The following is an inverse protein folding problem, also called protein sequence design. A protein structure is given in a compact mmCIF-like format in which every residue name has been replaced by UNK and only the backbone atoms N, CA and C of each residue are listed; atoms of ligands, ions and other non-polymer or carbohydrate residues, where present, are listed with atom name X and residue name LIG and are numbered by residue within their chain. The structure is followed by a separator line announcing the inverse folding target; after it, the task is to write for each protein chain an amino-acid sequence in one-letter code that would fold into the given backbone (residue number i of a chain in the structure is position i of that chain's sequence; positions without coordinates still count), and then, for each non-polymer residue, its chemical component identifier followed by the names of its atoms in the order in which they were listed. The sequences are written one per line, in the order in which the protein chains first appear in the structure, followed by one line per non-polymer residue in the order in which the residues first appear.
data_IF_919846167385
#
_entry.id   IF_919846167385
#
_cell.length_a   1.000
_cell.length_b   1.000
_cell.length_c   1.000
_cell.angle_alpha   90.00
_cell.angle_beta   90.00
_cell.angle_gamma   90.00
#
_symmetry.space_group_name_H-M   'P 1'
#
loop_
_entity.id
_entity.type
_entity.pdbx_description
1 polymer ?
#
# COMPACT_ATOMS: atom_id res chain seq x y z
N UNK A 1 -10.89 0.52 -4.16
CA UNK A 1 -11.56 0.12 -2.92
C UNK A 1 -11.47 -1.59 -2.95
N UNK A 2 -11.19 -2.07 -1.90
CA UNK A 2 -10.77 -3.72 -1.29
C UNK A 2 -11.58 -3.95 -0.39
N UNK A 3 -11.90 -5.25 -0.27
CA UNK A 3 -12.45 -6.15 0.53
C UNK A 3 -11.79 -5.58 2.44
N UNK A 4 -12.02 -4.68 2.98
CA UNK A 4 -11.36 -4.55 4.47
C UNK A 4 -11.93 -4.04 4.76
N UNK A 5 -11.98 -4.34 6.51
CA UNK A 5 -13.12 -3.68 7.92
C UNK A 5 -14.39 -4.53 7.42
N UNK A 6 -14.94 -5.80 6.95
CA UNK A 6 -15.81 -6.17 6.58
C UNK A 6 -16.98 -6.25 7.92
N UNK A 7 -16.33 -6.50 9.30
CA UNK A 7 -17.04 -6.97 10.28
C UNK A 7 -17.58 -5.34 10.89
N UNK A 8 -17.40 -4.23 10.10
CA UNK A 8 -17.81 -3.01 10.43
C UNK A 8 -18.71 -2.08 9.50
N UNK A 9 -18.09 -2.76 8.08
CA UNK A 9 -18.41 -2.34 6.57
C UNK A 9 -19.58 -2.66 6.12
N UNK A 10 -19.52 -4.27 6.31
CA UNK A 10 -20.40 -5.26 5.87
C UNK A 10 -19.48 -5.88 4.62
N UNK A 11 -20.12 -7.24 4.41
CA UNK A 11 -19.01 -7.63 3.29
C UNK A 11 -19.17 -7.63 2.21
N UNK A 12 -19.92 -6.85 1.72
CA UNK A 12 -19.75 -6.69 -0.02
C UNK A 12 -19.31 -5.17 0.18
N UNK A 13 -18.78 -5.08 -1.36
CA UNK A 13 -18.33 -3.98 -2.20
C UNK A 13 -19.35 -2.66 -2.11
N UNK A 14 -20.22 -2.96 -2.50
CA UNK A 14 -20.78 -1.98 -2.47
C UNK A 14 -21.44 -1.11 -0.86
N UNK A 15 -21.52 -2.16 -0.13
CA UNK A 15 -21.74 -1.73 1.53
C UNK A 15 -20.42 -0.75 1.85
N UNK A 16 -19.28 -1.32 1.20
CA UNK A 16 -17.53 -1.07 1.67
C UNK A 16 -17.68 0.37 0.84
N UNK A 17 -18.25 0.43 -0.15
CA UNK A 17 -18.39 1.82 -1.03
C UNK A 17 -19.47 3.11 -0.45
N UNK A 18 -20.42 2.59 -0.06
CA UNK A 18 -21.44 3.44 0.54
C UNK A 18 -20.99 4.18 1.69
N UNK A 19 -20.49 3.51 2.76
CA UNK A 19 -19.87 4.03 3.97
C UNK A 19 -18.61 5.33 3.54
N UNK A 20 -17.27 4.51 2.60
CA UNK A 20 -16.56 5.05 2.69
C UNK A 20 -16.67 6.83 1.53
N UNK A 21 -18.16 6.81 0.43
CA UNK A 21 -18.15 7.72 0.29
C UNK A 21 -18.96 8.83 0.87
N UNK A 22 -19.54 8.56 2.26
CA UNK A 22 -19.67 9.08 3.43
C UNK A 22 -18.55 10.25 3.36
N UNK A 23 -17.37 10.09 3.53
CA UNK A 23 -16.23 11.44 3.55
C UNK A 23 -17.01 12.31 1.80
N UNK A 24 -17.52 11.96 1.38
CA UNK A 24 -18.03 13.17 0.31
C UNK A 24 -19.27 14.27 1.07
N UNK A 25 -18.82 15.16 2.13
CA UNK A 25 -19.79 15.72 2.71
C UNK A 25 -19.93 17.20 2.18
N UNK A 26 -20.89 17.93 2.70
CA UNK A 26 -21.28 19.31 2.61
C UNK A 26 -20.02 20.11 2.91
N UNK A 27 -19.30 20.45 1.87
CA UNK A 27 -18.06 21.55 1.91
C UNK A 27 -16.62 21.19 1.24
N UNK A 28 -16.76 19.78 1.02
CA UNK A 28 -16.08 19.00 0.08
C UNK A 28 -16.66 19.92 -1.44
N UNK A 29 -14.91 20.40 -1.51
CA UNK A 29 -15.39 21.41 -2.84
C UNK A 29 -14.93 20.18 -4.20
N UNK A 30 -13.94 19.83 -3.83
CA UNK A 30 -13.54 18.01 -5.30
C UNK A 30 -13.07 17.26 -4.86
N UNK A 31 -13.76 15.72 -5.20
CA UNK A 31 -13.05 14.69 -4.66
C UNK A 31 -12.38 14.24 -5.92
N UNK A 32 -11.52 13.24 -5.61
CA UNK A 32 -10.87 12.46 -6.39
C UNK A 32 -10.71 10.85 -6.24
N UNK A 33 -11.09 10.13 -6.95
CA UNK A 33 -10.73 8.55 -6.81
C UNK A 33 -9.70 7.79 -8.12
N UNK A 34 -8.99 7.14 -7.04
CA UNK A 34 -8.33 6.09 -8.67
C UNK A 34 -9.27 5.39 -8.93
N UNK A 35 -9.03 4.68 -9.83
CA UNK A 35 -9.99 3.89 -10.94
C UNK A 35 -10.69 2.77 -9.94
N UNK A 36 -11.99 2.80 -10.22
CA UNK A 36 -12.49 1.66 -9.42
C UNK A 36 -13.02 0.63 -9.85
N UNK A 37 -13.64 -0.67 -10.04
CA UNK A 37 -14.45 -1.30 -9.80
C UNK A 37 -15.95 -0.62 -10.58
N UNK A 38 -16.87 -1.42 -11.13
CA UNK A 38 -18.07 -0.52 -11.50
C UNK A 38 -19.09 -0.41 -10.78
N UNK A 39 -19.04 -1.44 -9.82
CA UNK A 39 -19.96 -1.07 -8.75
C UNK A 39 -20.33 -0.11 -7.37
N UNK A 40 -18.44 -0.14 -6.93
CA UNK A 40 -18.00 1.06 -6.12
C UNK A 40 -17.67 2.40 -7.05
N UNK A 41 -17.63 2.58 -8.11
CA UNK A 41 -17.78 3.59 -9.27
C UNK A 41 -19.04 4.43 -8.84
N UNK A 42 -19.86 3.44 -9.50
CA UNK A 42 -21.52 4.29 -9.82
C UNK A 42 -21.81 4.87 -8.17
N UNK A 43 -21.95 4.19 -7.14
CA UNK A 43 -22.02 4.59 -5.77
C UNK A 43 -21.19 6.04 -5.64
N UNK A 44 -20.16 5.86 -5.95
CA UNK A 44 -19.40 7.05 -5.66
C UNK A 44 -19.84 8.22 -6.54
N UNK A 45 -19.53 8.17 -7.77
CA UNK A 45 -20.07 8.81 -8.62
C UNK A 45 -21.39 9.24 -8.59
N UNK A 46 -22.90 8.67 -8.31
CA UNK A 46 -24.40 8.64 -7.49
C UNK A 46 -24.54 9.69 -6.32
N UNK A 47 -23.75 9.43 -5.23
CA UNK A 47 -23.26 9.72 -4.00
C UNK A 47 -22.69 10.98 -4.35
N UNK A 48 -21.54 11.57 -5.10
CA UNK A 48 -20.84 13.00 -5.49
C UNK A 48 -22.07 13.75 -6.20
N UNK A 49 -22.99 13.37 -6.93
CA UNK A 49 -23.82 14.13 -7.64
C UNK A 49 -25.21 14.12 -7.47
N UNK A 50 -25.46 13.39 -6.00
CA UNK A 50 -26.34 14.02 -4.58
C UNK A 50 -26.21 14.69 -4.27
N UNK A 51 -24.83 15.08 -3.75
CA UNK A 51 -24.25 16.49 -2.96
C UNK A 51 -23.69 17.39 -3.46
N UNK A 52 -23.31 17.54 -4.99
CA UNK A 52 -23.39 18.59 -5.87
C UNK A 52 -21.84 18.45 -5.78
N UNK A 53 -20.84 17.38 -5.54
CA UNK A 53 -19.39 17.46 -5.89
C UNK A 53 -19.00 17.18 -6.77
N UNK A 54 -18.02 17.88 -7.41
CA UNK A 54 -17.19 16.95 -8.77
C UNK A 54 -16.47 15.94 -8.10
N UNK A 55 -16.71 14.93 -9.13
CA UNK A 55 -16.08 13.51 -8.43
C UNK A 55 -14.87 13.36 -9.89
N UNK A 56 -13.27 13.70 -9.95
CA UNK A 56 -12.74 13.27 -11.27
C UNK A 56 -11.96 12.02 -10.56
N UNK A 57 -11.95 11.07 -11.41
CA UNK A 57 -11.06 9.96 -11.32
C UNK A 57 -9.89 9.75 -12.58
N UNK A 58 -9.08 9.12 -11.50
CA UNK A 58 -7.99 9.40 -12.59
C UNK A 58 -7.58 9.27 -14.15
N UNK A 59 -6.98 10.10 -14.43
CA UNK A 59 -7.47 10.14 -16.37
C UNK A 59 -6.60 9.04 -17.07
N UNK A 60 -7.90 8.29 -18.07
CA UNK A 60 -7.02 7.17 -18.98
C UNK A 60 -6.77 7.79 -19.95
N UNK A 61 -6.25 6.73 -21.05
CA UNK A 61 -6.18 7.37 -22.36
C UNK A 61 -6.90 8.72 -23.10
N UNK A 62 -8.25 8.79 -22.53
CA UNK A 62 -9.41 9.59 -22.90
C UNK A 62 -9.53 10.40 -22.58
N UNK A 63 -9.15 10.85 -21.17
CA UNK A 63 -9.06 11.82 -20.30
C UNK A 63 -9.39 11.25 -18.73
N UNK A 64 -10.45 12.56 -18.01
CA UNK A 64 -10.65 12.13 -16.51
C UNK A 64 -11.60 11.20 -16.74
N UNK A 65 -12.33 10.08 -16.00
CA UNK A 65 -13.23 9.47 -15.93
C UNK A 65 -13.86 10.78 -14.30
N UNK A 66 -15.10 10.59 -14.43
CA UNK A 66 -15.43 11.72 -13.34
C UNK A 66 -17.24 11.53 -13.86
N UNK A 67 -17.79 11.97 -12.67
CA UNK A 67 -19.23 12.79 -12.67
C UNK A 67 -19.32 14.14 -13.71
N UNK A 68 -20.80 14.17 -14.11
CA UNK A 68 -20.88 15.81 -15.05
C UNK A 68 -19.86 16.47 -14.88
N UNK A 69 -20.03 16.94 -13.03
CA UNK A 69 -19.26 18.11 -12.96
C UNK A 69 -17.64 18.22 -12.97
N UNK A 70 -17.26 17.05 -12.34
CA UNK A 70 -15.72 16.80 -12.27
C UNK A 70 -15.20 16.19 -13.96
N UNK A 71 -15.76 16.08 -14.64
CA UNK A 71 -15.92 16.49 -16.34
C UNK A 71 -15.68 17.57 -16.53
N UNK A 72 -16.35 18.61 -16.57
CA UNK A 72 -16.74 19.94 -16.61
C UNK A 72 -15.29 20.38 -16.08
N UNK A 73 -15.34 20.24 -14.80
CA UNK A 73 -14.04 20.34 -14.07
C UNK A 73 -12.66 20.35 -15.11
N UNK A 74 -12.48 19.10 -15.45
CA UNK A 74 -11.32 18.79 -16.09
C UNK A 74 -11.15 19.42 -17.39
N UNK A 75 -12.23 19.26 -18.07
CA UNK A 75 -12.22 19.99 -19.39
C UNK A 75 -11.76 21.34 -19.24
N UNK A 76 -11.80 22.21 -18.23
CA UNK A 76 -11.82 23.64 -17.77
C UNK A 76 -10.02 23.93 -17.97
N UNK A 77 -9.66 23.14 -17.11
CA UNK A 77 -8.18 23.06 -16.81
C UNK A 77 -7.05 23.40 -17.92
N UNK A 78 -6.22 24.31 -17.65
CA UNK A 78 -5.92 24.31 -18.67
C UNK A 78 -4.94 23.14 -19.14
N UNK A 79 -4.07 23.69 -20.91
CA UNK A 79 -3.52 22.04 -21.37
C UNK A 79 -2.37 21.53 -20.68
N UNK A 80 -1.60 23.31 -20.40
CA UNK A 80 -0.21 22.34 -19.37
C UNK A 80 -0.68 21.87 -18.20
N UNK A 81 -1.71 22.01 -17.32
CA UNK A 81 -1.69 21.14 -16.02
C UNK A 81 -2.56 19.68 -16.74
N UNK A 82 -3.44 19.66 -17.24
CA UNK A 82 -4.13 18.47 -18.07
C UNK A 82 -2.98 17.22 -18.28
N UNK A 83 -1.48 17.92 -18.92
CA UNK A 83 -0.56 17.44 -19.34
C UNK A 83 0.20 16.69 -18.42
N UNK A 84 0.21 17.85 -17.03
CA UNK A 84 1.10 17.35 -16.00
C UNK A 84 0.60 16.66 -15.12
N UNK A 85 -1.38 16.28 -15.31
CA UNK A 85 -1.87 15.26 -14.59
C UNK A 85 -1.97 13.39 -14.85
N UNK A 86 -1.23 13.89 -16.20
CA UNK A 86 -0.89 12.15 -16.92
C UNK A 86 0.26 11.78 -16.77
N UNK A 87 0.03 10.51 -15.75
CA UNK A 87 1.81 10.06 -15.89
C UNK A 87 1.86 9.05 -16.67
N UNK A 88 3.21 9.33 -17.19
CA UNK A 88 3.99 8.25 -18.34
C UNK A 88 4.32 6.89 -17.27
N UNK A 89 3.79 5.60 -18.27
CA UNK A 89 3.86 4.60 -17.35
C UNK A 89 5.56 4.24 -16.87
N UNK A 90 6.72 4.80 -17.63
CA UNK A 90 8.01 4.65 -17.19
C UNK A 90 8.62 5.87 -15.73
N UNK A 91 7.42 6.47 -15.86
CA UNK A 91 7.76 7.49 -14.22
C UNK A 91 8.71 6.92 -13.31
N UNK A 92 9.66 7.24 -12.95
CA UNK A 92 10.64 7.00 -11.72
C UNK A 92 9.53 7.25 -10.53
N UNK A 93 9.62 5.97 -9.55
CA UNK A 93 8.63 6.37 -8.22
C UNK A 93 9.38 6.03 -7.28
N UNK A 94 9.34 6.79 -6.21
CA UNK A 94 10.17 6.47 -4.72
C UNK A 94 9.46 5.37 -4.08
N UNK A 95 8.33 5.09 -4.10
CA UNK A 95 7.78 3.68 -3.85
C UNK A 95 7.76 2.58 -4.80
N UNK A 96 7.65 1.59 -4.10
CA UNK A 96 7.98 0.17 -5.02
C UNK A 96 6.40 -0.33 -4.78
N UNK A 97 6.67 -0.83 -6.12
CA UNK A 97 5.32 -1.87 -5.93
C UNK A 97 4.49 -1.47 -7.21
N UNK A 98 3.98 -2.52 -7.80
CA UNK A 98 3.27 -2.41 -9.09
C UNK A 98 1.92 -1.04 -9.06
N UNK A 99 1.14 -0.96 -7.52
CA UNK A 99 0.16 -0.81 -7.40
C UNK A 99 0.49 0.86 -7.33
N UNK A 100 2.23 1.15 -7.01
CA UNK A 100 2.19 2.63 -6.56
C UNK A 100 1.97 3.46 -7.74
N UNK A 101 2.04 2.74 -9.07
CA UNK A 101 2.15 3.81 -9.86
C UNK A 101 0.58 4.05 -10.30
N UNK A 102 -0.41 3.54 -10.21
CA UNK A 102 -2.00 3.76 -9.93
C UNK A 102 -1.68 4.96 -8.42
N UNK A 103 -1.36 4.68 -7.33
CA UNK A 103 -1.30 5.40 -6.05
C UNK A 103 -1.09 7.11 -6.66
N UNK A 104 0.30 6.93 -7.19
CA UNK A 104 0.84 8.35 -7.84
C UNK A 104 0.16 9.01 -8.40
N UNK A 105 -0.56 8.37 -9.61
CA UNK A 105 -1.66 9.11 -10.86
C UNK A 105 -2.73 9.78 -9.74
N UNK A 106 -3.04 9.06 -8.73
CA UNK A 106 -4.27 9.16 -8.51
C UNK A 106 -4.01 11.12 -7.64
N UNK A 107 -2.44 10.66 -6.59
CA UNK A 107 -1.93 11.63 -5.81
C UNK A 107 -1.85 12.98 -7.20
N UNK A 108 -1.28 12.80 -8.11
CA UNK A 108 -1.15 13.94 -9.17
C UNK A 108 -2.25 14.35 -9.27
N UNK A 109 -3.18 13.86 -9.89
CA UNK A 109 -4.45 14.47 -10.18
C UNK A 109 -5.24 15.21 -8.68
N UNK A 110 -4.69 14.48 -7.87
CA UNK A 110 -5.28 15.36 -6.87
C UNK A 110 -4.40 16.92 -6.35
N UNK A 111 -3.17 16.97 -6.87
CA UNK A 111 -2.08 18.34 -6.77
C UNK A 111 -2.44 18.90 -8.13
N UNK A 112 -2.91 18.49 -8.87
CA UNK A 112 -3.20 19.21 -10.12
C UNK A 112 -4.39 20.43 -9.89
N UNK A 113 -5.49 19.64 -9.68
CA UNK A 113 -6.46 20.12 -9.18
C UNK A 113 -6.42 21.11 -8.21
N UNK A 114 -5.63 21.15 -7.20
CA UNK A 114 -5.27 22.31 -5.87
C UNK A 114 -4.56 23.41 -6.53
N UNK A 115 -3.98 22.87 -7.58
CA UNK A 115 -3.16 24.30 -8.19
C UNK A 115 -3.66 24.92 -8.54
N UNK A 116 -4.81 24.16 -9.32
CA UNK A 116 -5.51 25.31 -10.43
C UNK A 116 -6.37 25.85 -9.40
N UNK A 117 -7.27 25.38 -8.08
CA UNK A 117 -7.85 25.61 -6.97
C UNK A 117 -7.01 27.20 -6.85
N UNK A 118 -6.33 26.78 -6.19
CA UNK A 118 -5.51 28.06 -5.42
C UNK A 118 -4.01 28.99 -6.25
N UNK A 119 -4.27 28.38 -7.20
CA UNK A 119 -3.33 29.43 -8.30
C UNK A 119 -1.88 29.33 -8.01
N UNK A 120 -1.70 27.88 -7.56
CA UNK A 120 -0.50 27.49 -7.15
C UNK A 120 0.53 27.60 -8.20
N UNK A 121 1.87 27.85 -8.67
CA UNK A 121 2.45 27.09 -9.62
C UNK A 121 2.78 25.45 -9.79
N UNK A 122 2.79 24.71 -10.53
CA UNK A 122 3.53 23.68 -10.61
C UNK A 122 3.86 22.99 -12.19
N UNK A 123 4.82 21.96 -12.25
CA UNK A 123 5.55 21.78 -13.44
C UNK A 123 5.51 20.15 -13.72
N UNK A 124 6.12 19.48 -14.55
CA UNK A 124 5.85 18.42 -14.76
C UNK A 124 7.14 18.14 -14.01
N UNK A 125 8.73 18.53 -14.06
CA UNK A 125 9.57 18.22 -13.43
C UNK A 125 9.66 18.44 -12.10
N UNK A 126 8.52 19.29 -11.28
CA UNK A 126 8.13 19.20 -9.22
C UNK A 126 7.86 18.09 -9.15
N UNK A 127 6.44 17.96 -10.15
CA UNK A 127 5.82 16.87 -9.85
C UNK A 127 6.58 15.34 -9.74
N UNK A 128 7.56 15.39 -11.22
CA UNK A 128 8.78 13.61 -10.68
C UNK A 128 9.00 13.62 -9.80
N UNK A 129 9.96 14.87 -9.86
CA UNK A 129 10.73 15.41 -8.24
C UNK A 129 10.49 14.88 -6.69
N UNK A 130 8.96 14.98 -7.11
CA UNK A 130 8.38 14.88 -5.20
C UNK A 130 8.00 13.79 -5.09
N UNK A 131 7.77 12.56 -6.69
CA UNK A 131 7.39 11.53 -6.98
C UNK A 131 8.51 10.57 -6.45
N UNK A 132 9.46 11.37 -7.01
CA UNK A 132 11.10 10.30 -7.08
C UNK A 132 11.21 10.14 -4.87
N UNK A 133 10.94 11.62 -5.16
CA UNK A 133 11.04 11.26 -3.20
C UNK A 133 10.13 10.84 -2.56
N UNK A 134 9.51 10.61 -2.95
CA UNK A 134 8.27 9.77 -2.03
C UNK A 134 8.17 8.87 -0.91
N UNK A 135 8.26 9.05 0.23
CA UNK A 135 8.86 7.65 1.19
C UNK A 135 7.64 7.65 2.18
N UNK A 136 7.61 6.47 2.29
CA UNK A 136 6.68 6.02 3.25
C UNK A 136 7.44 4.51 3.99
N UNK A 137 7.45 4.65 5.26
CA UNK A 137 8.10 3.54 6.11
C UNK A 137 7.31 2.08 5.84
N UNK A 138 7.57 1.38 5.60
CA UNK A 138 6.66 -0.19 5.62
C UNK A 138 5.95 -0.40 4.62
N UNK A 139 6.64 0.44 3.19
CA UNK A 139 5.80 0.09 1.65
C UNK A 139 6.60 0.03 0.78
N UNK A 140 6.32 -1.72 1.47
CA UNK A 140 7.92 -2.19 -0.24
C UNK A 140 8.98 -1.47 0.06
N UNK A 141 9.24 -1.62 1.59
CA UNK A 141 10.62 -0.90 1.88
C UNK A 141 12.27 -1.15 1.47
N UNK A 142 13.08 -1.54 0.88
CA UNK A 142 14.26 -2.26 1.07
C UNK A 142 15.33 -1.20 1.71
N UNK A 143 15.46 -1.93 2.71
CA UNK A 143 16.26 -1.73 3.60
C UNK A 143 17.85 -2.56 3.71
N UNK A 144 18.88 -2.20 3.17
CA UNK A 144 20.36 -2.54 3.13
C UNK A 144 20.97 -3.54 4.40
N UNK A 145 21.54 -4.40 3.96
CA UNK A 145 22.15 -4.85 5.06
C UNK A 145 22.66 -3.85 5.94
N UNK A 146 23.07 -3.82 7.19
CA UNK A 146 23.49 -2.82 8.33
C UNK A 146 24.71 -3.65 9.16
N UNK A 147 25.38 -2.80 9.94
CA UNK A 147 25.97 -3.75 11.07
C UNK A 147 24.65 -4.20 12.51
N UNK A 148 23.52 -3.97 12.29
CA UNK A 148 23.00 -4.33 13.32
C UNK A 148 21.79 -5.84 12.76
N UNK A 149 21.60 -5.23 11.25
CA UNK A 149 20.24 -5.38 11.03
C UNK A 149 20.96 -6.80 9.44
N UNK A 150 19.99 -7.59 8.86
CA UNK A 150 19.88 -8.11 7.73
C UNK A 150 19.71 -7.14 6.64
N UNK A 151 19.96 -7.31 5.18
CA UNK A 151 19.23 -6.80 4.62
C UNK A 151 17.60 -7.45 4.44
N UNK A 152 16.47 -6.33 4.15
CA UNK A 152 15.18 -6.85 4.25
C UNK A 152 14.03 -5.91 3.54
N UNK A 153 13.10 -6.76 3.38
CA UNK A 153 11.83 -5.68 2.67
C UNK A 153 11.35 -5.69 3.77
N UNK A 154 10.28 -4.37 4.06
CA UNK A 154 9.63 -4.20 4.99
C UNK A 154 8.33 -3.83 3.69
N UNK A 155 6.57 -4.72 4.66
CA UNK A 155 5.72 -4.51 4.16
C UNK A 155 4.26 -4.19 4.82
N UNK A 156 3.82 -2.92 5.29
CA UNK A 156 2.81 -3.06 6.01
C UNK A 156 1.11 -3.76 5.64
N UNK A 157 1.36 -4.87 4.51
CA UNK A 157 0.42 -5.64 3.82
C UNK A 157 -0.28 -6.08 5.41
N UNK A 158 -1.21 -6.35 5.51
CA UNK A 158 -2.56 -6.93 6.60
C UNK A 158 -3.42 -6.60 6.05
N UNK A 159 -3.79 -6.82 4.63
CA UNK A 159 -5.28 -7.65 4.57
C UNK A 159 -5.37 -8.17 3.52
N UNK A 160 -6.52 -8.67 2.82
CA UNK A 160 -6.08 -9.24 1.52
C UNK A 160 -5.90 -8.97 0.37
N UNK A 161 -5.89 -7.81 -0.08
CA UNK A 161 -5.54 -6.83 -1.06
C UNK A 161 -4.35 -6.40 -1.13
N UNK A 162 -4.18 -6.02 0.13
CA UNK A 162 -2.72 -5.81 -0.06
C UNK A 162 -1.47 -7.00 0.52
N UNK A 163 -1.92 -7.97 0.49
CA UNK A 163 -0.64 -9.06 0.73
C UNK A 163 -0.90 -9.82 -1.03
N UNK A 164 -2.31 -9.47 -1.52
CA UNK A 164 -1.98 -9.46 -2.97
C UNK A 164 -1.28 -8.87 -3.96
N UNK A 165 -1.75 -7.27 -3.23
CA UNK A 165 -0.07 -6.82 -4.26
C UNK A 165 1.10 -6.65 -3.60
N UNK A 166 1.21 -7.15 -2.25
CA UNK A 166 2.95 -7.55 -2.25
C UNK A 166 3.24 -8.58 -2.82
N UNK A 167 2.05 -10.10 -2.70
CA UNK A 167 2.58 -10.75 -3.62
C UNK A 167 2.80 -10.89 -5.12
N UNK A 168 2.44 -9.69 -6.00
CA UNK A 168 2.28 -9.26 -7.54
C UNK A 168 4.03 -9.13 -7.19
N UNK A 169 4.42 -8.03 -6.47
CA UNK A 169 5.75 -7.19 -6.31
C UNK A 169 6.37 -8.10 -5.84
N UNK A 170 6.68 -8.90 -5.20
CA UNK A 170 7.64 -9.82 -5.10
C UNK A 170 7.83 -10.47 -6.23
N UNK A 171 6.66 -11.48 -6.80
CA UNK A 171 6.89 -12.32 -7.98
C UNK A 171 7.44 -11.38 -9.45
N UNK A 172 7.55 -10.07 -9.33
CA UNK A 172 8.10 -9.39 -10.61
C UNK A 172 9.23 -8.78 -9.94
N UNK A 173 10.13 -9.25 -8.74
CA UNK A 173 11.55 -9.08 -8.47
C UNK A 173 12.10 -10.22 -9.36
N UNK A 174 14.03 -9.60 -9.43
CA UNK A 174 14.56 -10.67 -9.93
C UNK A 174 15.04 -11.22 -8.49
N UNK A 175 15.92 -12.16 -9.26
CA UNK A 175 16.07 -13.01 -8.40
C UNK A 175 16.96 -12.99 -7.24
N UNK A 176 17.75 -12.18 -7.51
CA UNK A 176 18.88 -11.44 -6.64
C UNK A 176 18.03 -10.60 -5.63
N UNK A 177 16.94 -9.84 -5.68
CA UNK A 177 15.79 -9.23 -5.39
C UNK A 177 15.16 -9.97 -4.49
N UNK A 178 14.48 -10.84 -4.78
CA UNK A 178 13.81 -11.91 -3.81
C UNK A 178 14.01 -12.32 -2.72
N UNK A 179 13.25 -12.19 -1.74
CA UNK A 179 13.72 -12.74 -0.22
C UNK A 179 13.64 -14.21 0.10
N UNK A 180 14.93 -14.33 1.04
CA UNK A 180 15.59 -15.78 1.54
C UNK A 180 14.97 -16.39 2.70
N UNK A 181 14.05 -15.52 2.89
CA UNK A 181 13.06 -15.68 4.31
C UNK A 181 12.15 -14.92 4.79
N UNK A 182 10.96 -15.35 5.48
CA UNK A 182 9.88 -14.26 5.82
C UNK A 182 9.94 -14.27 6.82
N UNK A 183 9.36 -13.32 7.82
CA UNK A 183 8.73 -12.46 9.08
C UNK A 183 7.67 -12.43 8.95
N UNK A 184 6.44 -13.22 9.24
CA UNK A 184 4.71 -12.47 9.38
C UNK A 184 4.29 -12.90 10.31
N UNK A 185 3.51 -12.01 10.87
CA UNK A 185 2.38 -12.17 11.85
C UNK A 185 1.05 -10.79 11.80
N UNK A 186 -0.06 -11.67 12.26
CA UNK A 186 -0.83 -10.45 11.87
C UNK A 186 -1.94 -10.64 12.81
N UNK A 187 -2.89 -9.52 12.89
CA UNK A 187 -3.73 -9.04 14.06
C UNK A 187 -5.46 -10.56 13.61
N UNK A 188 -5.89 -11.15 14.89
CA UNK A 188 -6.69 -11.92 14.83
C UNK A 188 -7.90 -11.73 13.83
N UNK A 189 -8.40 -10.47 14.35
CA UNK A 189 -9.59 -9.62 13.39
C UNK A 189 -9.47 -9.43 11.68
N UNK A 190 -8.55 -10.07 11.40
CA UNK A 190 -7.84 -9.57 9.63
C UNK A 190 -8.18 -10.86 8.97
N UNK A 191 -8.99 -11.46 8.90
CA UNK A 191 -9.59 -13.17 8.33
C UNK A 191 -7.57 -13.99 8.41
N UNK A 192 -7.24 -14.37 9.32
CA UNK A 192 -5.98 -15.10 9.07
C UNK A 192 -6.07 -16.53 8.29
N UNK A 193 -6.96 -17.10 8.29
CA UNK A 193 -7.44 -18.03 6.94
C UNK A 193 -7.06 -17.59 5.82
N UNK A 194 -7.70 -16.39 5.79
CA UNK A 194 -7.78 -15.83 3.82
C UNK A 194 -6.14 -15.27 3.91
N UNK A 195 -5.31 -14.72 4.65
CA UNK A 195 -3.81 -13.95 4.76
C UNK A 195 -2.91 -15.45 4.84
N UNK A 196 -3.38 -16.58 5.17
CA UNK A 196 -2.59 -17.75 5.78
C UNK A 196 -2.07 -18.14 4.25
N UNK A 197 -3.19 -18.33 3.29
CA UNK A 197 -3.25 -18.80 2.23
C UNK A 197 -2.23 -18.05 0.93
N UNK A 198 -2.28 -16.66 1.64
CA UNK A 198 -1.58 -15.96 0.64
C UNK A 198 -0.32 -15.84 0.81
N UNK A 199 -0.13 -15.78 2.19
CA UNK A 199 1.46 -16.16 2.67
C UNK A 199 2.07 -17.64 2.48
N UNK A 200 1.44 -18.31 2.58
CA UNK A 200 1.46 -19.90 1.64
C UNK A 200 2.35 -19.71 0.47
N UNK A 201 1.31 -19.13 -0.37
CA UNK A 201 1.94 -18.94 -1.60
C UNK A 201 2.83 -18.28 -2.00
N UNK A 202 2.76 -17.33 -1.10
CA UNK A 202 4.06 -16.20 -1.45
C UNK A 202 5.62 -16.60 -0.48
N UNK A 203 5.39 -17.57 0.58
CA UNK A 203 6.53 -18.54 0.91
C UNK A 203 6.92 -19.52 0.05
N UNK A 204 6.41 -20.31 -0.62
CA UNK A 204 6.42 -21.59 -0.81
C UNK A 204 7.26 -22.40 -0.28
N UNK A 205 8.48 -22.74 -0.51
CA UNK A 205 9.79 -23.55 0.12
C UNK A 205 10.15 -22.36 0.96
N UNK A 206 10.46 -21.28 0.91
CA UNK A 206 11.01 -20.49 2.33
C UNK A 206 10.75 -20.73 3.60
N UNK A 207 11.81 -20.43 4.26
CA UNK A 207 11.79 -20.06 5.82
C UNK A 207 11.01 -19.38 6.60
N UNK A 208 9.69 -19.56 7.03
CA UNK A 208 8.87 -18.75 7.35
C UNK A 208 8.70 -18.62 9.22
N UNK A 209 9.03 -17.48 9.59
CA UNK A 209 8.78 -17.01 10.80
C UNK A 209 8.16 -16.29 11.64
N UNK A 210 7.24 -16.42 12.74
CA UNK A 210 6.42 -16.34 12.72
C UNK A 210 6.01 -15.78 14.45
N UNK A 211 6.53 -14.35 14.87
CA UNK A 211 6.88 -13.97 16.10
C UNK A 211 5.20 -13.79 16.47
N UNK A 212 4.83 -13.38 17.86
CA UNK A 212 3.76 -12.96 18.47
C UNK A 212 3.47 -11.42 18.74
N UNK A 213 3.30 -10.57 18.21
CA UNK A 213 3.34 -9.15 18.25
C UNK A 213 3.05 -8.97 19.87
N UNK A 214 3.72 -8.42 20.34
CA UNK A 214 3.50 -7.75 21.41
C UNK A 214 2.83 -6.56 22.18
N UNK A 215 2.00 -6.81 23.65
CA UNK A 215 1.13 -5.84 23.75
C UNK A 215 0.29 -5.44 23.50
N UNK A 216 -0.47 -6.23 22.30
CA UNK A 216 -1.44 -5.99 21.44
C UNK A 216 -2.23 -7.24 21.31
N UNK A 217 -3.53 -6.91 22.19
CA UNK A 217 -4.61 -8.10 22.70
C UNK A 217 -5.19 -8.41 21.80
N UNK A 218 -4.89 -7.79 20.13
CA UNK A 218 -5.69 -7.99 19.07
C UNK A 218 -4.88 -9.33 18.11
N UNK A 219 -3.45 -9.25 18.13
CA UNK A 219 -2.40 -10.10 17.88
C UNK A 219 -2.74 -11.76 17.71
N UNK A 220 -2.76 -12.24 17.01
CA UNK A 220 -2.48 -13.73 16.37
C UNK A 220 -1.75 -14.20 17.31
N UNK A 221 -2.02 -15.59 18.34
CA UNK A 221 -1.08 -16.57 18.36
C UNK A 221 0.39 -16.69 17.64
N UNK A 222 1.00 -16.73 18.15
CA UNK A 222 1.89 -16.93 16.99
C UNK A 222 2.12 -18.60 16.76
N UNK A 223 2.26 -19.00 18.06
CA UNK A 223 2.54 -20.92 17.78
C UNK A 223 0.51 -20.70 16.35
N UNK A 224 -0.73 -20.69 16.92
CA UNK A 224 -1.89 -21.16 16.53
C UNK A 224 -1.65 -20.67 14.81
N UNK A 225 -1.04 -19.36 14.48
CA UNK A 225 -0.83 -18.75 13.00
C UNK A 225 0.51 -19.65 12.53
N UNK A 226 1.65 -20.04 13.18
CA UNK A 226 2.77 -21.01 12.35
C UNK A 226 1.57 -22.36 12.50
N UNK A 227 0.93 -23.05 12.96
CA UNK A 227 -0.20 -23.86 13.00
C UNK A 227 -0.81 -23.87 11.63
N UNK A 228 -1.70 -23.01 11.29
CA UNK A 228 -2.20 -22.41 10.55
C UNK A 228 -1.30 -22.50 9.23
N UNK A 229 -0.44 -22.09 9.03
CA UNK A 229 0.32 -22.06 8.04
C UNK A 229 1.53 -23.56 7.75
N UNK A 230 1.34 -23.80 8.32
CA UNK A 230 1.87 -25.63 8.40
C UNK A 230 3.55 -25.10 7.61
N UNK A 231 3.90 -26.04 7.03
CA UNK A 231 4.90 -26.23 5.85
C UNK A 231 5.94 -26.07 6.84
N UNK A 232 6.86 -24.97 6.28
CA UNK A 232 8.09 -24.43 6.69
C UNK A 232 8.00 -23.32 8.08
N UNK A 233 6.72 -23.08 8.53
CA UNK A 233 6.14 -21.86 9.29
C UNK A 233 6.74 -22.41 10.96
N UNK A 234 7.42 -21.17 11.43
CA UNK A 234 8.13 -22.00 13.26
C UNK A 234 7.53 -20.41 14.07
N UNK A 235 7.08 -20.97 14.94
CA UNK A 235 6.57 -20.34 15.87
C UNK A 235 8.15 -19.45 16.71
N UNK A 236 7.97 -18.42 16.70
CA UNK A 236 8.74 -17.90 17.87
C UNK A 236 8.77 -16.54 18.88
N UNK A 237 8.89 -16.56 20.29
CA UNK A 237 8.66 -15.53 20.94
C UNK A 237 8.56 -13.93 20.58
N UNK A 238 9.57 -13.29 19.70
CA UNK A 238 9.54 -12.34 19.53
C UNK A 238 10.10 -11.99 18.02
N UNK A 239 10.06 -10.45 18.00
CA UNK A 239 10.71 -9.76 16.22
C UNK A 239 12.00 -9.99 16.01
N UNK A 240 12.68 -10.00 17.47
CA UNK A 240 14.25 -10.26 17.12
C UNK A 240 14.73 -11.40 17.10
N UNK A 241 14.02 -12.47 17.76
CA UNK A 241 14.41 -14.03 17.82
C UNK A 241 13.81 -14.15 16.08
N UNK A 242 13.06 -13.76 15.51
CA UNK A 242 12.72 -14.21 14.21
C UNK A 242 13.45 -13.60 13.22
N UNK A 243 13.80 -12.30 13.25
CA UNK A 243 14.70 -12.10 12.01
C UNK A 243 16.48 -12.49 12.58
N UNK A 244 16.48 -12.85 13.65
CA UNK A 244 18.00 -13.59 13.73
C UNK A 244 17.78 -14.98 13.07
N UNK A 245 16.62 -15.56 13.34
CA UNK A 245 16.47 -16.56 12.90
C UNK A 245 16.25 -16.73 11.75
N UNK A 246 15.82 -15.52 10.66
CA UNK A 246 15.30 -15.20 9.48
C UNK A 246 16.47 -15.07 8.49
N UNK A 247 17.59 -14.37 9.22
CA UNK A 247 18.52 -14.02 8.74
C UNK A 247 19.72 -15.34 8.23
N UNK A 248 19.69 -15.55 9.37
CA UNK A 248 20.82 -17.25 9.15
C UNK A 248 19.98 -18.22 7.75
N UNK A 249 18.48 -18.21 7.72
CA UNK A 249 18.15 -19.01 6.90
C UNK A 249 17.97 -18.45 5.60
N UNK A 250 17.88 -17.00 5.30
CA UNK A 250 18.11 -16.69 3.90
C UNK A 250 19.44 -16.40 3.34
N UNK A 251 20.39 -17.40 3.96
CA UNK A 251 21.43 -17.47 2.79
C UNK A 251 22.17 -16.47 2.19
N UNK A 252 22.24 -15.03 2.73
CA UNK A 252 22.32 -13.85 2.14
C UNK A 252 21.12 -12.99 1.49
N UNK A 253 20.36 -13.96 0.83
CA UNK A 253 19.23 -12.62 0.26
C UNK A 253 18.82 -11.90 1.53
N UNK A 254 17.52 -10.95 1.01
CA UNK A 254 16.80 -10.03 2.16
C UNK A 254 15.58 -11.32 2.95
N UNK A 255 15.31 -10.30 3.83
CA UNK A 255 14.54 -11.01 4.81
C UNK A 255 13.55 -10.23 4.64
N UNK A 256 11.70 -10.87 4.34
CA UNK A 256 10.67 -10.04 3.61
C UNK A 256 9.74 -10.11 5.45
N UNK A 257 9.50 -8.99 5.97
CA UNK A 257 9.22 -8.25 7.14
C UNK A 257 7.58 -8.19 6.69
N UNK A 258 6.48 -8.42 6.84
CA UNK A 258 5.07 -8.28 6.43
C UNK A 258 4.21 -8.92 7.41
N UNK A 259 2.43 -8.57 7.42
CA UNK A 259 1.39 -8.92 7.98
C UNK A 259 0.93 -8.29 8.59
N UNK A 260 1.79 -6.98 9.23
CA UNK A 260 0.70 -5.83 10.24
C UNK A 260 1.93 -4.85 10.65
N UNK A 261 1.36 -3.81 10.37
CA UNK A 261 1.90 -2.66 11.07
C UNK A 261 2.69 -2.19 12.30
N UNK A 262 1.99 -3.01 13.23
CA UNK A 262 2.14 -3.40 14.55
C UNK A 262 3.88 -4.59 14.52
N UNK A 263 3.33 -5.21 13.66
CA UNK A 263 4.88 -5.80 14.04
C UNK A 263 6.33 -5.15 13.47
N UNK A 264 5.67 -4.45 12.15
CA UNK A 264 6.74 -3.52 11.68
C UNK A 264 7.02 -2.23 12.73
N UNK A 265 6.01 -1.71 13.51
CA UNK A 265 6.29 -0.63 14.61
C UNK A 265 7.16 -1.48 15.76
N UNK A 266 7.23 -2.76 15.86
CA UNK A 266 8.08 -3.11 16.72
C UNK A 266 9.76 -2.95 16.61
N UNK A 267 9.58 -3.45 15.03
CA UNK A 267 10.86 -3.42 13.96
C UNK A 267 11.20 -2.00 14.31
N UNK A 268 10.56 -1.48 13.84
CA UNK A 268 11.12 0.66 13.92
C UNK A 268 11.37 0.99 15.62
N UNK A 269 10.87 0.29 16.64
CA UNK A 269 11.49 0.34 17.72
C UNK A 269 13.03 0.11 17.74
N UNK A 270 13.16 -1.28 17.40
CA UNK A 270 14.51 -1.65 17.33
C UNK A 270 16.14 -0.87 16.85
N UNK A 271 15.18 -0.22 15.51
CA UNK A 271 16.09 0.38 14.50
C UNK A 271 15.03 1.95 13.98
N UNK A 272 15.10 3.08 14.94
CA UNK A 272 14.49 4.39 14.75
C UNK A 272 14.83 5.26 13.15
N UNK A 273 16.30 4.85 12.86
CA UNK A 273 16.63 5.26 12.13
C UNK A 273 16.01 4.65 10.45
N UNK A 274 15.28 3.67 10.38
CA UNK A 274 14.25 3.07 9.41
C UNK A 274 13.08 3.93 8.80
N UNK A 275 12.95 4.93 10.06
CA UNK A 275 11.58 5.58 9.41
C UNK A 275 12.01 6.80 8.29
N UNK A 276 13.15 7.08 8.35
CA UNK A 276 13.95 8.08 7.40
C UNK A 276 14.27 7.73 6.38
N UNK A 277 13.83 8.19 5.33
CA UNK A 277 14.85 7.88 3.95
C UNK A 277 15.97 8.94 4.28
N UNK A 278 17.19 7.96 4.44
CA UNK A 278 18.42 8.17 4.01
C UNK A 278 18.57 8.75 2.37
N UNK A 279 17.99 9.34 2.49
CA UNK A 279 17.83 9.54 0.89
C UNK A 279 18.94 10.84 0.33
N UNK A 280 20.22 11.19 1.35
CA UNK A 280 21.20 12.01 0.78
C UNK A 280 22.07 11.57 -0.25
N UNK A 281 21.92 10.34 -1.23
CA UNK A 281 22.66 10.33 -2.36
C UNK A 281 22.02 9.91 -3.60
N UNK A 282 21.40 11.10 -4.51
CA UNK A 282 20.91 11.05 -5.64
C UNK A 282 21.56 12.33 -6.24
#
# INVERSE_FOLDING_TARGET
MGMDHMNVLGDTLAAIADDKSDALRSGVAMAVSATQQPEARDILFSKADSRGIPLCSCPGQNGCDGNAAGKAFWENLPEELRDCAVLAKDTKLGLSGPHQHMNAQTAVLAWVLLCHRHHWKTDRHTIELGLRRAFIPGRLQFVPAGKAHPAMWLDGAHNTHGMTALLAAVDAMTEEEKPGAIVFSCLADKEPEKLTALVRRLAGTLPLFVPTIKDNPRAAGGCELAAMLGGTATAVPCIEDALSAAAKAANGKPVLVCGSLYLLSELFSLWPELLNSDRTSV
#
